data_IF_008979148813
#
_entry.id   IF_008979148813
#
_cell.length_a   1.000
_cell.length_b   1.000
_cell.length_c   1.000
_cell.angle_alpha   90.00
_cell.angle_beta   90.00
_cell.angle_gamma   90.00
#
_symmetry.space_group_name_H-M   'P 1'
#
loop_
_entity.id
_entity.type
_entity.pdbx_description
1 polymer ?
#
# COMPACT_ATOMS: atom_id res chain seq x y z
N UNK A 1 0.40 5.77 28.94
CA UNK A 1 0.82 6.18 27.22
C UNK A 1 1.43 7.43 28.03
N UNK A 2 2.58 7.38 27.33
CA UNK A 2 3.45 8.66 27.68
C UNK A 2 2.96 9.87 26.65
N UNK A 3 2.66 10.88 27.40
CA UNK A 3 1.88 12.46 26.93
C UNK A 3 2.84 13.08 26.62
N UNK A 4 3.07 13.55 25.79
CA UNK A 4 4.15 15.00 24.83
C UNK A 4 3.56 16.31 26.01
N UNK A 5 2.57 15.99 26.73
CA UNK A 5 2.32 17.63 27.01
C UNK A 5 1.91 18.55 26.08
N UNK A 6 1.90 20.03 26.26
CA UNK A 6 1.14 20.74 25.64
C UNK A 6 2.40 21.69 24.88
N UNK A 7 1.80 22.09 23.37
CA UNK A 7 3.19 22.40 22.36
C UNK A 7 2.92 23.98 22.91
N UNK A 8 4.02 24.92 23.33
CA UNK A 8 4.16 25.50 23.65
C UNK A 8 5.01 26.75 22.48
N UNK A 9 5.78 26.20 21.69
CA UNK A 9 6.57 27.21 20.24
C UNK A 9 6.52 26.16 19.34
N UNK A 10 6.86 26.77 18.35
CA UNK A 10 7.10 26.14 17.00
C UNK A 10 8.28 26.73 16.48
N UNK A 11 9.12 26.44 15.74
CA UNK A 11 10.06 26.57 14.50
C UNK A 11 9.17 27.68 13.73
N UNK A 12 10.24 28.30 13.10
CA UNK A 12 9.39 29.33 11.81
C UNK A 12 9.29 28.09 10.16
N UNK A 13 9.99 27.35 10.11
CA UNK A 13 9.82 26.69 9.48
C UNK A 13 8.61 25.44 9.69
N UNK A 14 7.93 25.05 10.93
CA UNK A 14 7.42 24.57 11.43
C UNK A 14 8.05 22.61 10.98
N UNK A 15 8.56 22.30 11.24
CA UNK A 15 9.66 21.04 11.58
C UNK A 15 9.72 20.73 12.66
N UNK A 16 10.15 21.52 13.90
CA UNK A 16 10.67 21.52 15.14
C UNK A 16 9.90 21.88 16.27
N UNK A 17 9.16 21.31 16.56
CA UNK A 17 8.33 22.01 18.03
C UNK A 17 8.90 21.68 19.54
N UNK A 18 8.49 22.75 20.44
CA UNK A 18 9.06 22.25 21.79
C UNK A 18 6.95 21.96 22.47
N UNK A 19 7.08 20.71 23.62
CA UNK A 19 6.13 20.61 24.30
C UNK A 19 6.23 20.72 25.87
N UNK A 20 5.81 21.35 26.56
CA UNK A 20 5.67 21.37 27.93
C UNK A 20 4.55 20.34 28.51
N UNK A 21 5.81 19.08 29.28
CA UNK A 21 4.83 18.06 29.88
C UNK A 21 5.06 18.94 31.66
N UNK A 22 3.72 19.20 32.47
CA UNK A 22 3.66 19.00 33.84
C UNK A 22 3.64 17.91 34.78
N UNK A 23 4.75 17.27 35.47
CA UNK A 23 4.88 16.55 36.28
C UNK A 23 4.54 17.24 38.19
N UNK A 24 4.36 16.55 38.65
CA UNK A 24 3.61 16.32 40.08
C UNK A 24 4.92 17.35 40.45
N UNK A 25 5.67 17.18 40.50
CA UNK A 25 6.85 17.96 41.06
C UNK A 25 8.02 18.38 40.25
N UNK A 26 7.60 18.68 39.05
CA UNK A 26 9.12 19.00 38.40
C UNK A 26 8.15 19.61 36.27
N UNK A 27 8.79 20.26 35.84
CA UNK A 27 8.29 20.34 34.42
C UNK A 27 9.28 19.69 33.22
N UNK A 28 8.91 19.04 32.75
CA UNK A 28 9.67 18.79 31.53
C UNK A 28 9.72 18.79 29.70
N UNK A 29 10.75 19.51 29.39
CA UNK A 29 10.16 20.16 28.07
C UNK A 29 10.66 19.00 27.09
N UNK A 30 10.12 19.00 26.21
CA UNK A 30 11.00 17.96 24.79
C UNK A 30 10.56 18.74 23.79
N UNK A 31 11.46 18.31 22.74
CA UNK A 31 11.88 18.59 21.22
C UNK A 31 11.01 17.78 20.53
N UNK A 32 10.12 17.77 19.79
CA UNK A 32 9.36 16.84 18.76
C UNK A 32 9.60 17.47 17.54
N UNK A 33 10.58 16.77 16.40
CA UNK A 33 10.40 16.93 15.14
C UNK A 33 9.63 16.41 14.04
N UNK A 34 9.13 16.51 13.25
CA UNK A 34 7.65 16.28 12.74
C UNK A 34 8.09 16.24 11.33
N UNK A 35 8.24 15.22 10.71
CA UNK A 35 8.01 14.78 9.17
C UNK A 35 7.12 14.50 8.08
N UNK A 36 6.76 15.64 7.47
CA UNK A 36 5.37 14.99 6.41
C UNK A 36 6.17 14.49 5.17
N UNK A 37 6.77 13.27 5.48
CA UNK A 37 7.38 11.78 4.75
C UNK A 37 6.03 11.60 3.17
N UNK A 38 4.75 11.41 3.64
CA UNK A 38 3.76 11.61 2.97
C UNK A 38 2.34 11.68 3.23
N UNK A 39 1.30 12.55 2.65
CA UNK A 39 0.10 12.50 2.91
C UNK A 39 -0.76 11.89 4.46
N UNK A 40 -0.50 10.32 3.65
CA UNK A 40 -0.64 9.18 4.41
C UNK A 40 -0.01 8.86 5.72
N UNK A 41 1.43 9.07 5.81
CA UNK A 41 2.35 9.33 6.69
C UNK A 41 3.30 10.21 7.37
N UNK A 42 2.88 10.33 8.46
CA UNK A 42 4.00 11.42 9.17
C UNK A 42 4.99 10.54 10.05
N UNK A 43 6.09 10.88 10.12
CA UNK A 43 7.34 10.22 10.46
C UNK A 43 7.77 11.39 12.31
N UNK A 44 7.93 11.06 12.95
CA UNK A 44 8.66 11.40 14.17
C UNK A 44 9.43 11.55 15.01
N UNK A 45 10.34 12.49 15.78
CA UNK A 45 11.50 11.91 16.26
C UNK A 45 11.30 12.99 17.83
N UNK A 46 11.56 12.68 19.07
CA UNK A 46 10.60 12.90 20.10
C UNK A 46 12.45 13.12 21.18
N UNK A 47 13.03 14.53 21.76
CA UNK A 47 14.36 14.35 22.74
C UNK A 47 13.69 13.56 24.44
N UNK A 48 14.76 13.68 24.79
CA UNK A 48 14.47 13.35 26.09
C UNK A 48 13.91 14.33 26.43
N UNK A 49 13.97 14.19 28.19
CA UNK A 49 13.71 15.47 29.17
C UNK A 49 14.74 16.41 29.03
N UNK A 50 13.98 17.60 28.93
CA UNK A 50 14.79 18.70 28.38
C UNK A 50 14.36 19.51 30.26
N UNK A 51 15.20 20.08 31.16
CA UNK A 51 15.21 20.41 32.59
C UNK A 51 15.04 21.98 32.27
N UNK A 52 15.78 22.59 31.51
CA UNK A 52 16.44 23.73 31.34
C UNK A 52 16.28 24.12 30.31
N UNK A 53 15.04 24.68 30.12
CA UNK A 53 14.52 25.69 28.64
C UNK A 53 14.26 27.18 29.27
N UNK A 54 14.71 27.55 28.13
CA UNK A 54 15.08 29.68 28.43
C UNK A 54 13.70 29.28 27.51
N UNK A 55 12.98 30.64 28.01
CA UNK A 55 11.72 30.64 26.97
C UNK A 55 12.38 31.99 26.10
N UNK A 56 13.62 32.78 26.41
CA UNK A 56 14.18 33.85 26.03
C UNK A 56 15.25 32.91 24.48
N UNK A 57 15.11 31.66 24.05
CA UNK A 57 15.97 31.62 22.95
C UNK A 57 15.47 31.24 21.90
N UNK A 58 15.24 32.55 20.92
CA UNK A 58 14.61 32.52 19.95
C UNK A 58 14.56 31.46 18.52
N UNK A 59 16.22 30.82 19.10
CA UNK A 59 15.81 29.51 18.10
C UNK A 59 16.23 28.16 18.52
N UNK A 60 14.94 28.00 18.21
CA UNK A 60 14.10 26.27 18.41
C UNK A 60 14.74 25.45 17.53
N UNK A 61 15.13 25.69 16.01
CA UNK A 61 15.98 24.71 15.68
C UNK A 61 17.42 23.78 15.88
N UNK A 62 17.74 25.23 16.76
CA UNK A 62 19.26 25.11 17.70
C UNK A 62 19.47 24.11 18.62
N UNK A 63 18.29 24.65 19.59
CA UNK A 63 17.52 24.03 20.39
C UNK A 63 17.29 22.41 20.45
N UNK A 64 16.35 22.06 19.67
CA UNK A 64 15.95 20.68 19.03
C UNK A 64 17.32 19.98 18.47
N UNK A 65 17.86 20.22 17.93
CA UNK A 65 19.41 19.85 16.94
C UNK A 65 20.15 19.64 18.35
N UNK A 66 20.06 20.29 19.69
CA UNK A 66 21.36 19.99 20.46
C UNK A 66 19.95 18.84 21.42
N UNK A 67 19.51 18.93 21.50
CA UNK A 67 18.30 17.79 22.60
C UNK A 67 18.33 16.45 21.68
N UNK A 68 17.97 16.15 20.34
CA UNK A 68 18.48 14.99 19.81
C UNK A 68 19.41 14.53 19.80
N UNK A 69 19.72 13.13 20.29
CA UNK A 69 20.67 12.35 20.63
C UNK A 69 20.97 11.64 18.70
N UNK A 70 22.37 11.40 18.31
CA UNK A 70 22.29 10.77 17.01
C UNK A 70 21.69 9.67 17.02
N UNK A 71 21.42 8.60 18.19
CA UNK A 71 20.27 7.35 17.76
C UNK A 71 18.74 7.61 18.16
N UNK A 72 18.99 9.11 18.93
CA UNK A 72 16.92 9.27 18.55
C UNK A 72 16.56 8.34 17.74
N UNK A 73 15.34 7.48 18.16
CA UNK A 73 14.61 6.72 17.04
C UNK A 73 13.54 7.47 16.38
N UNK A 74 13.17 6.92 15.12
CA UNK A 74 12.39 7.53 14.71
C UNK A 74 10.70 6.77 15.24
N UNK A 75 9.29 7.50 14.95
CA UNK A 75 8.65 7.00 14.83
C UNK A 75 7.81 7.21 13.64
N UNK A 76 6.83 6.08 13.74
CA UNK A 76 5.84 6.02 12.01
C UNK A 76 4.83 6.57 12.90
N UNK A 77 3.96 6.83 12.12
CA UNK A 77 2.14 7.59 12.01
C UNK A 77 2.05 7.50 10.85
N UNK A 78 0.67 6.00 10.49
CA UNK A 78 -0.03 6.31 9.64
C UNK A 78 -1.65 6.87 9.75
N UNK A 79 -1.82 7.51 8.69
CA UNK A 79 -3.25 8.09 8.67
C UNK A 79 -4.03 6.43 9.00
N UNK A 80 -4.91 6.88 9.73
CA UNK A 80 -6.53 6.16 9.99
C UNK A 80 -7.56 5.70 8.71
N UNK A 81 -7.49 6.93 8.26
CA UNK A 81 -8.84 7.45 7.43
C UNK A 81 -7.33 7.31 5.56
N UNK A 82 -6.07 6.89 5.82
CA UNK A 82 -5.59 6.77 4.76
C UNK A 82 -6.14 5.72 3.32
N UNK A 83 -5.59 6.97 2.35
CA UNK A 83 -6.27 6.61 1.07
C UNK A 83 -5.66 5.51 0.31
N UNK A 84 -6.30 4.69 -0.64
CA UNK A 84 -5.57 3.79 -1.31
C UNK A 84 -4.91 4.04 -2.77
N UNK A 85 -3.56 3.42 -2.98
CA UNK A 85 -2.89 4.27 -3.90
C UNK A 85 -2.42 2.94 -4.73
N UNK A 86 -1.82 3.37 -5.47
CA UNK A 86 -1.10 2.39 -6.69
C UNK A 86 0.45 2.00 -5.93
N UNK A 87 0.50 0.96 -5.89
CA UNK A 87 2.00 0.26 -5.83
C UNK A 87 3.05 0.61 -6.62
N UNK A 88 4.23 0.59 -6.05
CA UNK A 88 4.96 0.89 -7.36
C UNK A 88 5.86 -0.28 -8.10
N UNK A 89 5.13 -1.77 -7.92
CA UNK A 89 5.11 -2.94 -8.65
C UNK A 89 4.08 -2.81 -9.67
N UNK A 90 4.17 -3.96 -10.21
CA UNK A 90 3.22 -4.44 -11.61
C UNK A 90 2.96 -5.80 -11.37
N UNK A 91 1.62 -6.68 -10.74
CA UNK A 91 1.19 -7.55 -11.06
C UNK A 91 0.33 -7.79 -11.98
N UNK A 92 0.33 -9.42 -12.12
CA UNK A 92 0.90 -10.47 -11.50
C UNK A 92 2.11 -10.95 -11.71
N UNK A 93 2.77 -11.44 -10.46
CA UNK A 93 4.34 -11.88 -10.75
C UNK A 93 4.42 -12.55 -9.55
N UNK A 94 5.28 -14.28 -9.83
CA UNK A 94 5.45 -15.21 -9.12
C UNK A 94 6.57 -15.25 -7.77
N UNK A 95 7.01 -15.45 -6.56
CA UNK A 95 7.81 -15.48 -5.60
C UNK A 95 8.40 -16.24 -4.95
N UNK A 96 9.43 -16.43 -4.45
CA UNK A 96 9.86 -17.33 -3.37
C UNK A 96 10.09 -16.08 -2.15
N UNK A 97 10.18 -16.33 -0.43
CA UNK A 97 9.88 -15.60 0.45
C UNK A 97 10.95 -16.48 1.34
N UNK A 98 11.47 -15.50 2.50
CA UNK A 98 12.53 -16.00 3.58
C UNK A 98 11.86 -14.96 4.36
N UNK A 99 11.59 -15.68 6.06
CA UNK A 99 11.63 -14.99 7.26
C UNK A 99 12.70 -15.70 7.93
N UNK A 100 12.04 -14.75 8.92
CA UNK A 100 12.89 -15.39 10.22
C UNK A 100 13.33 -16.74 10.34
N UNK A 101 12.05 -17.83 10.48
CA UNK A 101 12.19 -19.01 10.74
C UNK A 101 12.76 -19.83 9.30
N UNK A 102 12.99 -19.26 8.40
CA UNK A 102 13.70 -20.24 7.13
C UNK A 102 13.42 -19.55 5.82
N UNK A 103 13.43 -19.99 4.76
CA UNK A 103 13.36 -19.56 3.40
C UNK A 103 12.23 -20.67 2.57
N UNK A 104 11.41 -20.21 2.23
CA UNK A 104 9.90 -20.88 1.24
C UNK A 104 10.61 -20.87 -0.28
N UNK A 105 11.73 -22.06 -0.86
CA UNK A 105 11.95 -21.73 -2.01
C UNK A 105 11.43 -23.09 -2.79
N UNK A 106 11.38 -24.26 -2.55
CA UNK A 106 10.70 -25.10 -3.05
C UNK A 106 9.23 -25.03 -3.51
N UNK A 107 8.69 -23.72 -3.27
CA UNK A 107 7.08 -23.59 -3.77
C UNK A 107 7.34 -22.24 -4.07
N UNK A 108 6.22 -22.18 -4.89
CA UNK A 108 6.59 -20.78 -5.71
C UNK A 108 4.84 -20.13 -5.83
N UNK A 109 5.03 -18.80 -4.49
CA UNK A 109 3.79 -18.05 -4.19
C UNK A 109 3.87 -17.07 -5.25
N UNK A 110 2.30 -16.64 -5.29
CA UNK A 110 2.02 -15.72 -6.11
C UNK A 110 1.40 -14.20 -5.63
N UNK A 111 1.00 -13.28 -6.52
CA UNK A 111 0.32 -12.21 -6.12
C UNK A 111 0.00 -11.66 -7.35
N UNK A 112 -1.48 -11.31 -6.61
CA UNK A 112 -3.15 -11.02 -8.29
C UNK A 112 -3.23 -9.49 -7.78
N UNK A 113 -3.71 -8.89 -8.62
CA UNK A 113 -4.62 -7.59 -8.66
C UNK A 113 -6.03 -7.82 -8.56
N UNK A 114 -6.28 -7.31 -7.20
CA UNK A 114 -7.61 -6.90 -7.27
C UNK A 114 -8.90 -6.32 -7.56
N UNK A 115 -9.76 -6.21 -8.05
CA UNK A 115 -10.74 -5.17 -8.83
C UNK A 115 -10.79 -3.87 -8.15
N UNK A 116 -11.09 -3.76 -6.74
CA UNK A 116 -10.29 -2.71 -6.47
C UNK A 116 -8.72 -1.68 -5.98
N UNK A 117 -9.09 -0.42 -6.25
CA UNK A 117 -7.65 0.02 -6.87
C UNK A 117 -6.91 0.14 -5.40
N UNK A 118 -5.42 -0.04 -6.00
CA UNK A 118 -4.38 -0.31 -4.55
C UNK A 118 -4.44 -1.66 -3.76
N UNK A 119 -5.33 -2.41 -4.32
CA UNK A 119 -5.82 -3.14 -3.65
C UNK A 119 -4.60 -4.87 -4.60
N UNK A 120 -4.28 -5.81 -3.42
CA UNK A 120 -3.14 -6.94 -4.25
C UNK A 120 -3.38 -7.92 -2.99
N UNK A 121 -3.37 -9.12 -3.72
CA UNK A 121 -3.34 -10.49 -2.88
C UNK A 121 -2.46 -11.28 -3.10
N UNK A 122 -1.06 -11.02 -1.88
CA UNK A 122 -0.35 -12.33 -1.93
C UNK A 122 -0.88 -13.53 -1.13
N UNK A 123 -0.16 -14.27 -1.93
CA UNK A 123 -0.71 -15.93 -1.77
C UNK A 123 0.48 -16.96 -1.80
N UNK A 124 0.72 -17.25 0.03
CA UNK A 124 2.08 -17.43 0.44
C UNK A 124 1.74 -19.26 0.28
N UNK A 125 2.10 -20.12 -0.46
CA UNK A 125 2.69 -21.51 -0.89
C UNK A 125 3.36 -22.16 0.31
N UNK A 126 3.27 -22.68 1.37
CA UNK A 126 3.86 -23.50 2.42
C UNK A 126 4.47 -24.39 1.94
N UNK A 127 5.98 -24.09 1.92
CA UNK A 127 7.06 -25.01 2.12
C UNK A 127 7.17 -26.27 2.72
N UNK A 128 7.88 -27.41 2.84
CA UNK A 128 7.86 -28.64 3.31
C UNK A 128 9.10 -27.90 4.68
N UNK A 129 9.84 -27.42 4.31
CA UNK A 129 10.74 -26.35 5.54
C UNK A 129 9.72 -25.78 6.44
N UNK A 130 8.86 -24.81 5.73
CA UNK A 130 7.73 -23.67 6.40
C UNK A 130 6.49 -23.88 6.23
N UNK A 131 5.77 -24.72 7.03
CA UNK A 131 4.51 -25.32 7.01
C UNK A 131 3.56 -24.65 7.35
N UNK A 132 3.63 -23.41 7.37
CA UNK A 132 2.22 -22.45 7.38
C UNK A 132 1.65 -21.91 6.13
N UNK A 133 0.80 -21.40 5.91
CA UNK A 133 -0.42 -21.38 4.74
C UNK A 133 -1.13 -19.81 4.77
N UNK A 134 -0.40 -18.94 4.44
CA UNK A 134 -1.19 -17.26 5.25
C UNK A 134 -1.23 -16.97 3.34
N UNK A 135 -2.85 -16.09 3.81
CA UNK A 135 -2.77 -15.36 2.43
C UNK A 135 -3.12 -13.47 2.64
N UNK A 136 -2.52 -12.80 2.29
CA UNK A 136 -2.74 -11.64 2.87
C UNK A 136 -3.20 -10.48 1.89
N UNK A 137 -4.33 -10.09 2.45
CA UNK A 137 -4.91 -8.47 1.31
C UNK A 137 -3.81 -7.41 1.57
N UNK A 138 -3.19 -6.97 0.56
CA UNK A 138 -2.79 -5.56 0.93
C UNK A 138 -2.76 -4.69 0.19
N UNK A 139 -3.39 -3.49 0.75
CA UNK A 139 -4.22 -2.16 0.40
C UNK A 139 -2.26 -1.29 0.14
N UNK A 140 -2.29 -1.11 -0.72
CA UNK A 140 -1.18 0.26 -0.91
C UNK A 140 -1.80 1.56 -0.29
N UNK A 141 -1.35 2.19 0.58
CA UNK A 141 -1.40 3.60 0.60
C UNK A 141 -0.71 4.61 0.74
N UNK A 142 0.70 4.31 0.69
CA UNK A 142 1.82 5.31 0.20
C UNK A 142 3.23 5.33 -0.23
N UNK A 143 3.28 5.86 -1.36
CA UNK A 143 4.98 5.32 -1.94
C UNK A 143 5.70 6.58 -1.86
N UNK A 144 7.01 6.65 -1.52
CA UNK A 144 8.32 7.76 -1.22
C UNK A 144 9.31 7.04 -1.31
N UNK A 145 10.38 7.75 -1.89
CA UNK A 145 12.19 7.39 -1.93
C UNK A 145 12.31 8.29 -0.92
N UNK A 146 13.15 7.20 -0.09
CA UNK A 146 14.62 7.79 1.03
C UNK A 146 16.03 7.51 0.73
N UNK A 147 16.80 8.43 0.33
CA UNK A 147 17.68 8.18 0.41
C UNK A 147 18.65 7.09 -0.78
N UNK A 148 17.25 7.39 -1.74
CA UNK A 148 17.79 6.59 -2.95
C UNK A 148 17.01 5.25 -3.30
N UNK A 149 16.33 4.60 -1.84
CA UNK A 149 15.65 3.54 -1.51
C UNK A 149 14.11 3.84 -1.62
N UNK A 150 13.42 3.13 -2.60
CA UNK A 150 11.80 3.08 -2.59
C UNK A 150 11.07 2.57 -1.48
N UNK A 151 10.33 3.34 -0.82
CA UNK A 151 9.51 2.80 0.29
C UNK A 151 8.50 2.78 0.16
N UNK A 152 7.24 1.64 0.23
CA UNK A 152 5.86 1.93 0.51
C UNK A 152 5.72 1.72 1.41
N UNK A 153 4.05 1.83 1.61
CA UNK A 153 3.25 1.19 3.09
C UNK A 153 1.98 0.58 2.29
N UNK A 154 1.94 -0.87 3.35
CA UNK A 154 0.52 -1.30 2.99
C UNK A 154 -0.43 -1.42 4.20
N UNK A 155 -2.08 -1.36 4.20
CA UNK A 155 -2.94 -2.07 4.92
C UNK A 155 -3.09 -3.31 4.78
N UNK A 156 -3.01 -4.49 5.80
CA UNK A 156 -3.15 -5.75 5.71
C UNK A 156 -4.88 -5.69 5.96
N UNK A 157 -5.75 -6.06 5.08
CA UNK A 157 -7.12 -6.08 5.01
C UNK A 157 -7.95 -7.37 5.30
N UNK A 158 -7.00 -8.53 5.79
CA UNK A 158 -7.61 -9.88 6.05
C UNK A 158 -8.54 -10.51 7.27
N UNK A 159 -9.30 -10.65 7.47
CA UNK A 159 -10.34 -10.05 8.43
C UNK A 159 -9.95 -11.19 9.82
N UNK A 160 -9.31 -11.23 10.45
CA UNK A 160 -8.75 -12.31 11.20
C UNK A 160 -7.85 -11.39 11.80
N UNK A 161 -6.85 -10.15 11.52
CA UNK A 161 -6.28 -9.50 12.12
C UNK A 161 -6.93 -8.29 13.21
N UNK A 162 -7.06 -8.40 14.24
CA UNK A 162 -7.43 -7.25 15.04
C UNK A 162 -6.44 -6.60 15.93
N UNK A 163 -5.83 -5.03 15.48
CA UNK A 163 -5.26 -4.44 16.08
C UNK A 163 -4.02 -3.35 14.98
N UNK A 164 -4.03 -1.77 15.43
CA UNK A 164 -3.11 -1.15 14.59
C UNK A 164 -2.26 -1.66 14.51
N UNK A 165 -1.23 -2.21 15.28
CA UNK A 165 0.10 -2.40 15.37
C UNK A 165 0.32 -3.69 14.54
N UNK A 166 -0.79 -4.25 13.75
CA UNK A 166 -0.52 -5.46 13.13
C UNK A 166 -0.96 -5.15 11.73
N UNK A 167 -1.63 -3.98 11.42
CA UNK A 167 -2.27 -4.15 10.32
C UNK A 167 -1.51 -3.22 9.24
N UNK A 168 -0.62 -2.58 9.86
CA UNK A 168 0.31 -2.02 8.59
C UNK A 168 1.74 -2.42 8.67
N UNK A 169 1.99 -2.36 7.36
CA UNK A 169 3.55 -2.54 7.24
C UNK A 169 4.31 -1.44 5.96
N UNK A 170 5.54 -1.28 6.46
CA UNK A 170 6.42 -0.79 5.01
C UNK A 170 7.44 -1.75 4.39
N UNK A 171 7.73 -1.47 2.98
CA UNK A 171 7.93 -2.14 2.54
C UNK A 171 9.04 -1.48 1.95
N UNK A 172 10.25 -2.04 0.89
CA UNK A 172 11.42 -1.54 0.63
C UNK A 172 10.96 -2.38 -0.73
N UNK A 173 11.37 -1.74 -2.24
CA UNK A 173 11.36 -1.97 -3.02
C UNK A 173 12.65 -2.13 -4.19
N UNK A 174 13.00 -2.96 -4.75
CA UNK A 174 14.32 -3.08 -5.76
C UNK A 174 13.88 -3.82 -6.82
N UNK A 175 13.50 -3.02 -8.09
CA UNK A 175 13.05 -3.73 -9.31
C UNK A 175 13.96 -3.99 -10.29
N UNK A 176 14.04 -5.20 -10.69
CA UNK A 176 14.73 -5.48 -11.95
C UNK A 176 13.82 -5.74 -13.21
N UNK A 177 14.67 -5.85 -14.57
CA UNK A 177 14.25 -5.84 -15.60
C UNK A 177 13.27 -7.22 -15.77
N UNK A 178 13.48 -8.19 -14.86
CA UNK A 178 12.81 -9.35 -15.27
C UNK A 178 12.02 -9.46 -13.66
N UNK A 179 11.57 -8.65 -13.15
CA UNK A 179 11.34 -9.10 -11.88
C UNK A 179 11.80 -7.91 -10.65
N UNK A 180 12.30 -9.05 -9.09
CA UNK A 180 13.18 -7.50 -8.27
C UNK A 180 13.10 -8.41 -6.63
N UNK A 181 12.98 -7.21 -5.86
CA UNK A 181 12.97 -7.97 -4.40
C UNK A 181 12.17 -7.19 -3.73
N UNK A 182 11.75 -7.47 -2.83
CA UNK A 182 10.76 -6.84 -1.66
C UNK A 182 11.44 -7.58 -0.86
N UNK A 183 11.66 -6.24 0.91
CA UNK A 183 11.35 -6.18 2.21
C UNK A 183 10.55 -5.83 2.57
N UNK A 184 9.77 -6.36 3.85
CA UNK A 184 9.06 -6.21 4.64
C UNK A 184 9.46 -5.83 5.87
N UNK A 185 8.56 -4.58 6.95
CA UNK A 185 8.59 -4.56 8.15
C UNK A 185 8.38 -5.63 9.08
N UNK A 186 8.77 -5.85 9.95
CA UNK A 186 8.59 -7.13 11.09
C UNK A 186 7.21 -6.98 11.51
N UNK A 187 6.95 -5.03 11.82
CA UNK A 187 5.67 -4.54 12.67
C UNK A 187 5.69 -3.17 12.17
N UNK A 188 4.97 -2.35 12.41
CA UNK A 188 4.02 -1.10 12.18
C UNK A 188 5.15 0.02 12.30
N UNK A 189 6.20 -0.46 13.58
CA UNK A 189 7.44 0.62 13.42
C UNK A 189 7.97 1.15 12.82
N UNK A 190 7.97 0.14 11.55
CA UNK A 190 9.00 0.29 10.25
C UNK A 190 10.82 0.96 10.69
N UNK A 191 10.93 0.93 11.62
CA UNK A 191 11.62 1.35 11.89
C UNK A 191 13.52 0.40 11.94
N UNK A 192 13.13 -0.82 11.73
CA UNK A 192 14.30 -1.90 11.41
C UNK A 192 14.71 -1.84 10.10
N UNK A 193 13.93 -1.47 9.09
CA UNK A 193 13.21 -1.86 7.64
C UNK A 193 14.64 -0.88 6.95
N UNK A 194 15.79 -0.51 7.25
CA UNK A 194 16.88 0.54 6.93
C UNK A 194 17.26 0.11 4.84
N UNK A 195 16.82 -1.27 4.77
CA UNK A 195 17.61 -2.31 3.50
C UNK A 195 17.10 -3.49 4.09
N UNK A 196 16.88 -4.00 2.81
CA UNK A 196 16.49 -5.65 2.05
C UNK A 196 16.92 -6.60 3.50
N UNK A 197 18.18 -6.45 3.99
CA UNK A 197 18.89 -7.00 4.85
C UNK A 197 18.32 -7.48 6.36
N UNK A 198 17.72 -6.16 6.70
CA UNK A 198 16.95 -6.04 8.29
C UNK A 198 15.50 -5.90 8.00
N UNK A 199 14.91 -6.41 6.76
CA UNK A 199 13.86 -6.72 6.44
C UNK A 199 13.10 -7.84 7.14
N UNK A 200 11.81 -8.21 8.08
CA UNK A 200 11.55 -9.60 8.96
C UNK A 200 10.91 -10.83 7.73
N UNK A 201 10.28 -10.22 6.51
CA UNK A 201 10.03 -10.79 5.62
C UNK A 201 10.92 -10.74 4.18
N UNK A 202 11.76 -11.06 3.69
CA UNK A 202 12.24 -10.84 1.99
C UNK A 202 11.35 -11.88 0.84
N UNK A 203 11.40 -11.33 0.07
CA UNK A 203 10.48 -11.34 -1.19
C UNK A 203 11.51 -11.53 -2.36
N UNK A 204 11.58 -12.74 -3.18
CA UNK A 204 12.31 -12.29 -4.56
C UNK A 204 11.07 -12.70 -5.43
N UNK A 205 10.98 -11.76 -6.44
CA UNK A 205 9.84 -12.39 -7.46
C UNK A 205 10.30 -11.94 -8.89
N UNK A 206 9.74 -12.57 -9.29
CA UNK A 206 9.87 -12.87 -11.17
C UNK A 206 8.50 -12.43 -11.69
N UNK A 207 8.36 -11.61 -12.76
CA UNK A 207 7.46 -10.63 -13.30
C UNK A 207 7.02 -11.39 -14.16
N UNK A 208 5.34 -11.68 -13.65
CA UNK A 208 4.73 -12.48 -14.18
C UNK A 208 4.43 -11.88 -15.98
N UNK A 209 3.58 -12.57 -17.14
CA UNK A 209 3.26 -12.10 -18.50
C UNK A 209 2.05 -10.85 -18.57
N UNK A 210 2.67 -9.91 -18.34
CA UNK A 210 2.54 -8.53 -18.45
C UNK A 210 0.71 -8.17 -19.25
N UNK A 211 0.08 -8.20 -18.47
CA UNK A 211 -1.67 -8.31 -19.20
C UNK A 211 -2.00 -6.58 -19.65
N UNK A 212 -1.97 -6.28 -20.59
CA UNK A 212 -1.74 -4.96 -21.46
C UNK A 212 -3.58 -5.57 -21.71
N UNK A 213 -4.35 -4.57 -22.28
CA UNK A 213 -5.27 -4.65 -22.73
C UNK A 213 -5.12 -4.50 -24.85
N UNK A 214 -5.35 -5.68 -25.03
CA UNK A 214 -4.69 -5.92 -26.53
C UNK A 214 -5.56 -5.76 -27.65
N UNK A 215 -7.35 -5.31 -27.11
CA UNK A 215 -8.47 -5.01 -27.69
C UNK A 215 -8.84 -3.68 -27.26
N UNK A 216 -10.40 -3.19 -28.06
CA UNK A 216 -11.13 -2.07 -27.80
C UNK A 216 -12.33 -3.04 -27.80
N UNK A 217 -12.98 -2.57 -26.76
CA UNK A 217 -14.86 -3.24 -26.65
C UNK A 217 -15.30 -2.17 -26.93
N UNK A 218 -16.24 -3.10 -28.12
CA UNK A 218 -17.36 -2.46 -29.18
C UNK A 218 -18.13 -0.90 -28.64
N UNK A 219 -17.65 0.05 -29.43
CA UNK A 219 -18.35 1.15 -29.37
C UNK A 219 -20.07 1.35 -28.91
N UNK A 220 -20.79 0.50 -29.44
CA UNK A 220 -22.20 0.45 -28.54
C UNK A 220 -22.28 0.25 -26.88
N UNK A 221 -21.65 -1.06 -26.50
CA UNK A 221 -21.27 -0.48 -25.08
C UNK A 221 -21.04 0.11 -24.09
N UNK A 222 -19.82 1.14 -24.97
CA UNK A 222 -19.55 2.40 -24.26
C UNK A 222 -20.42 3.93 -24.91
N UNK A 223 -20.31 4.09 -24.93
CA UNK A 223 -20.92 5.43 -25.77
C UNK A 223 -22.66 5.73 -26.35
N UNK A 224 -23.56 6.12 -25.52
CA UNK A 224 -24.96 6.50 -26.38
C UNK A 224 -24.27 7.52 -27.54
N UNK A 225 -25.59 6.80 -28.92
CA UNK A 225 -25.29 7.71 -29.85
C UNK A 225 -25.67 9.19 -29.69
N UNK A 226 -26.75 9.56 -28.71
CA UNK A 226 -27.74 10.84 -28.56
C UNK A 226 -26.93 11.58 -27.04
N UNK A 227 -26.13 11.42 -26.88
CA UNK A 227 -25.63 11.97 -25.61
C UNK A 227 -23.95 11.59 -24.99
N UNK A 228 -23.13 12.67 -24.52
CA UNK A 228 -22.34 12.83 -24.03
C UNK A 228 -22.04 11.65 -23.18
N UNK A 229 -22.99 10.96 -22.09
CA UNK A 229 -23.15 10.59 -21.08
C UNK A 229 -22.45 8.66 -21.40
N UNK A 230 -21.58 8.21 -20.53
CA UNK A 230 -21.14 6.51 -21.01
C UNK A 230 -22.42 6.12 -20.69
N UNK A 231 -22.96 4.80 -21.57
CA UNK A 231 -23.54 3.91 -20.96
C UNK A 231 -23.18 3.50 -19.78
N UNK A 232 -24.52 2.96 -19.30
CA UNK A 232 -23.94 1.92 -17.75
C UNK A 232 -25.54 0.86 -17.94
N UNK A 233 -25.05 -0.09 -17.77
CA UNK A 233 -25.94 -1.58 -18.18
C UNK A 233 -26.38 -1.94 -16.54
N UNK A 234 -27.60 -1.94 -16.49
CA UNK A 234 -27.89 -3.10 -15.31
C UNK A 234 -28.02 -4.59 -15.55
N UNK A 235 -28.09 -5.07 -14.69
CA UNK A 235 -27.69 -7.07 -14.92
C UNK A 235 -29.18 -6.96 -14.01
N UNK A 236 -30.24 -7.65 -14.86
CA UNK A 236 -31.47 -7.99 -14.39
C UNK A 236 -31.44 -9.25 -13.65
N UNK A 237 -30.83 -9.74 -13.87
CA UNK A 237 -30.07 -11.38 -12.96
C UNK A 237 -29.59 -10.58 -11.35
N UNK A 238 -28.30 -10.08 -11.44
CA UNK A 238 -27.67 -9.74 -10.26
C UNK A 238 -27.56 -8.64 -9.81
N UNK A 239 -28.41 -7.65 -10.32
CA UNK A 239 -28.31 -5.97 -9.82
C UNK A 239 -27.15 -5.25 -9.98
N UNK A 240 -25.71 -6.15 -10.74
CA UNK A 240 -24.84 -5.24 -10.82
C UNK A 240 -24.61 -4.10 -11.74
N UNK A 241 -24.21 -2.68 -11.88
CA UNK A 241 -24.34 -2.37 -12.74
C UNK A 241 -22.54 -2.23 -13.45
N UNK A 242 -22.73 -2.13 -14.59
CA UNK A 242 -21.87 -2.65 -15.64
C UNK A 242 -21.22 -1.57 -16.07
N UNK A 243 -19.87 -1.00 -16.03
CA UNK A 243 -19.17 0.59 -17.12
C UNK A 243 -18.38 -0.20 -17.52
N UNK A 244 -18.66 0.02 -19.07
CA UNK A 244 -17.94 -0.26 -19.89
C UNK A 244 -16.62 1.17 -20.78
N UNK A 245 -15.19 0.81 -20.39
CA UNK A 245 -14.42 1.58 -20.71
C UNK A 245 -13.77 0.94 -22.39
N UNK A 246 -13.03 1.65 -23.08
CA UNK A 246 -12.23 1.38 -24.11
C UNK A 246 -11.45 0.10 -24.09
N UNK A 247 -10.80 -0.18 -22.75
CA UNK A 247 -9.75 -1.39 -22.70
C UNK A 247 -10.34 -2.09 -21.66
N UNK A 248 -11.14 -1.50 -20.82
CA UNK A 248 -12.13 -2.57 -19.61
C UNK A 248 -13.07 -2.59 -19.24
N UNK A 249 -13.84 -3.64 -18.97
CA UNK A 249 -15.20 -3.85 -18.14
C UNK A 249 -15.13 -3.67 -16.87
N UNK A 250 -16.14 -2.84 -15.95
CA UNK A 250 -16.24 -2.64 -14.50
C UNK A 250 -17.35 -3.05 -14.44
N UNK A 251 -17.70 -4.25 -13.28
CA UNK A 251 -18.95 -4.89 -12.43
C UNK A 251 -18.75 -4.33 -11.36
N UNK A 252 -19.82 -3.67 -11.20
CA UNK A 252 -19.76 -2.97 -9.67
C UNK A 252 -21.33 -3.78 -9.01
N UNK A 253 -21.33 -3.77 -7.97
CA UNK A 253 -22.11 -4.26 -6.83
C UNK A 253 -21.88 -3.57 -5.64
N UNK A 254 -23.44 -3.15 -5.17
CA UNK A 254 -23.21 -2.17 -3.87
C UNK A 254 -22.24 -0.92 -3.86
N UNK A 255 -22.06 -0.30 -5.08
CA UNK A 255 -21.36 0.38 -5.09
C UNK A 255 -19.38 0.28 -4.94
N UNK A 256 -19.04 -0.82 -4.98
CA UNK A 256 -18.00 -1.75 -4.93
C UNK A 256 -17.52 -2.29 -6.25
N UNK A 257 -15.92 -2.46 -6.49
CA UNK A 257 -15.73 -2.91 -7.96
C UNK A 257 -15.79 -4.53 -7.51
N UNK A 258 -16.68 -5.13 -7.50
CA UNK A 258 -16.95 -6.89 -8.05
C UNK A 258 -16.19 -7.72 -8.57
N UNK A 259 -15.94 -7.34 -9.89
CA UNK A 259 -15.11 -7.41 -10.93
C UNK A 259 -14.85 -6.48 -12.22
N UNK A 260 -12.92 -6.94 -12.54
CA UNK A 260 -12.82 -5.87 -13.56
C UNK A 260 -12.01 -6.97 -14.65
N UNK A 261 -12.76 -6.87 -16.07
CA UNK A 261 -12.21 -7.66 -17.32
C UNK A 261 -11.71 -6.76 -17.93
N UNK A 262 -10.49 -7.41 -18.81
CA UNK A 262 -9.85 -6.66 -19.58
C UNK A 262 -9.78 -6.68 -21.03
N UNK A 263 -9.63 -6.60 -22.02
CA UNK A 263 -10.28 -7.25 -23.75
C UNK A 263 -8.37 -7.67 -24.26
N UNK A 264 -8.82 -8.83 -24.01
CA UNK A 264 -7.58 -9.64 -24.57
C UNK A 264 -7.35 -10.25 -26.41
N UNK A 265 -8.30 -10.34 -26.75
CA UNK A 265 -8.91 -10.83 -27.97
C UNK A 265 -10.29 -10.64 -28.53
N UNK A 266 -10.64 -9.90 -29.44
CA UNK A 266 -11.96 -9.71 -30.26
C UNK A 266 -12.22 -9.90 -31.57
N UNK A 267 -13.16 -10.75 -31.92
CA UNK A 267 -13.21 -10.92 -33.03
C UNK A 267 -14.88 -10.95 -33.93
N UNK A 268 -15.49 -9.87 -34.72
CA UNK A 268 -15.99 -9.43 -35.48
C UNK A 268 -16.70 -10.57 -36.28
N UNK A 269 -18.03 -11.30 -36.19
CA UNK A 269 -18.91 -12.20 -37.14
C UNK A 269 -19.61 -11.64 -37.95
N UNK A 270 -19.96 -10.15 -38.02
CA UNK A 270 -20.81 -9.15 -38.73
C UNK A 270 -21.69 -8.79 -37.62
N UNK A 271 -22.75 -9.74 -37.10
CA UNK A 271 -23.52 -9.46 -36.14
C UNK A 271 -23.74 -9.54 -35.29
N UNK A 272 -22.15 -10.28 -34.55
CA UNK A 272 -21.91 -10.56 -33.31
C UNK A 272 -20.29 -10.33 -33.21
N UNK A 273 -19.96 -10.35 -31.43
CA UNK A 273 -18.61 -9.92 -31.11
C UNK A 273 -17.81 -11.45 -30.09
N UNK A 274 -17.35 -11.83 -30.72
CA UNK A 274 -16.78 -12.71 -29.90
C UNK A 274 -15.00 -12.37 -29.19
N UNK A 275 -15.28 -12.51 -27.73
CA UNK A 275 -14.43 -11.42 -26.97
C UNK A 275 -13.92 -12.88 -25.86
N UNK A 276 -12.89 -12.92 -25.97
CA UNK A 276 -11.51 -13.10 -24.69
C UNK A 276 -11.34 -12.34 -23.64
N UNK A 277 -11.66 -12.30 -22.58
CA UNK A 277 -11.46 -11.17 -21.92
C UNK A 277 -10.38 -11.99 -20.28
N UNK A 278 -9.13 -11.58 -19.72
CA UNK A 278 -8.77 -11.57 -18.76
C UNK A 278 -9.46 -10.64 -17.45
N UNK A 279 -10.39 -11.27 -16.34
CA UNK A 279 -11.18 -11.17 -15.80
C UNK A 279 -10.48 -11.57 -13.96
N UNK A 280 -10.43 -10.35 -13.39
CA UNK A 280 -9.84 -10.37 -12.01
C UNK A 280 -11.36 -10.67 -11.22
N UNK A 281 -11.56 -10.95 -10.24
CA UNK A 281 -12.73 -11.23 -9.14
C UNK A 281 -12.52 -11.00 -8.01
N UNK A 282 -13.50 -10.48 -6.77
CA UNK A 282 -13.63 -9.74 -5.58
C UNK A 282 -12.39 -10.65 -5.19
N UNK A 283 -12.47 -12.38 -5.27
CA UNK A 283 -11.22 -12.89 -4.39
C UNK A 283 -9.52 -12.67 -4.81
N UNK A 284 -9.63 -11.50 -5.43
CA UNK A 284 -8.43 -11.45 -6.57
C UNK A 284 -7.83 -13.02 -6.97
N UNK A 285 -8.96 -13.85 -7.86
CA UNK A 285 -8.66 -14.38 -8.63
C UNK A 285 -8.56 -14.36 -10.36
N UNK A 286 -7.33 -13.98 -11.41
CA UNK A 286 -7.33 -14.01 -12.44
C UNK A 286 -8.30 -15.41 -13.28
N UNK A 287 -8.94 -14.70 -13.58
CA UNK A 287 -9.86 -16.18 -14.68
C UNK A 287 -10.45 -15.52 -16.37
N UNK A 288 -10.07 -16.71 -17.17
CA UNK A 288 -10.05 -16.30 -18.48
C UNK A 288 -11.39 -16.25 -18.81
N UNK A 289 -12.39 -15.36 -19.82
CA UNK A 289 -13.62 -15.68 -20.13
C UNK A 289 -13.96 -15.30 -21.46
N UNK A 290 -14.67 -16.49 -21.82
CA UNK A 290 -15.03 -16.12 -23.55
C UNK A 290 -16.51 -15.67 -22.98
N UNK A 291 -16.72 -14.27 -24.40
CA UNK A 291 -17.85 -13.65 -24.07
C UNK A 291 -18.67 -13.40 -25.93
N UNK A 292 -19.77 -13.72 -26.15
CA UNK A 292 -20.33 -13.37 -27.03
C UNK A 292 -21.79 -12.56 -27.03
N UNK A 293 -21.47 -11.60 -27.82
CA UNK A 293 -22.49 -10.14 -27.30
C UNK A 293 -22.64 -9.41 -29.07
#
# INVERSE_FOLDING_TARGET
>A
MDTLGYCIVSSSNHYNYIFRLELNDDICYRCVAIFNVHPNILQFKQSECIKQYESSSDNIDNICRFAFRGDTPMKTLFRNDAKSEQCPFEPPFNFTYTIQDGSCTSRISSVNVCPEYGKYRFRYEACPELPSHEKDELECIAHWNSFGIEFFAVRITNSSITGPNIIFRCLIHQKTTFGGRMGISADSSCNELTDLTNAGTRIEYQQGPFFKSHCHFPTFLRRSYNSSSKHKWISMTTGSVNDFYSDKWIEVINGMNYTISQCLQIQNIGNVYKMIVHKNTQQCTNIYQCIEV
#
